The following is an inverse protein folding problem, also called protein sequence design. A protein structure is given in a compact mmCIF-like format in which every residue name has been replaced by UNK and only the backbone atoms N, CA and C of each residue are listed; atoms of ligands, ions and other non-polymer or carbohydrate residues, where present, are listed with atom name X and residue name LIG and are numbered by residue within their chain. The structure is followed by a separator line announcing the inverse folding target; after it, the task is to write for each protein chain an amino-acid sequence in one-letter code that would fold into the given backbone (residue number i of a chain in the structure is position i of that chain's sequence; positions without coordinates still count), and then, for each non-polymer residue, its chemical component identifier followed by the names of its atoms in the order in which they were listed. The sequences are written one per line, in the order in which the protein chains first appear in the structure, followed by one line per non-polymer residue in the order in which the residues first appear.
data_IF_459424406092
#
_entry.id   IF_459424406092
#
_cell.length_a   1.000
_cell.length_b   1.000
_cell.length_c   1.000
_cell.angle_alpha   90.00
_cell.angle_beta   90.00
_cell.angle_gamma   90.00
#
_symmetry.space_group_name_H-M   'P 1'
#
loop_
_entity.id
_entity.type
_entity.pdbx_description
1 polymer ?
#
# COMPACT_ATOMS: atom_id res chain seq x y z
N UNK A 1 27.09 -17.34 -36.27
CA UNK A 1 26.25 -17.47 -34.89
C UNK A 1 25.37 -16.26 -34.81
N UNK A 2 24.19 -16.55 -34.91
CA UNK A 2 23.12 -15.34 -34.81
C UNK A 2 22.81 -15.93 -33.05
N UNK A 3 23.18 -15.52 -32.06
CA UNK A 3 22.36 -15.33 -30.98
C UNK A 3 21.02 -15.00 -31.09
N UNK A 4 20.64 -15.72 -30.88
CA UNK A 4 18.81 -15.96 -30.58
C UNK A 4 18.27 -15.34 -29.30
N UNK A 5 18.70 -13.38 -29.70
CA UNK A 5 18.56 -13.07 -28.52
C UNK A 5 16.69 -13.01 -28.05
N UNK A 6 16.24 -13.90 -27.58
CA UNK A 6 15.46 -14.19 -27.09
C UNK A 6 15.57 -12.93 -25.57
N UNK A 7 14.80 -12.10 -25.92
CA UNK A 7 14.68 -11.21 -24.96
C UNK A 7 13.63 -12.34 -24.23
N UNK A 8 13.77 -12.47 -22.56
CA UNK A 8 13.43 -13.29 -21.93
C UNK A 8 12.06 -12.61 -21.39
N UNK A 9 10.82 -12.55 -21.47
CA UNK A 9 9.99 -12.08 -21.39
C UNK A 9 9.81 -11.93 -19.46
N UNK A 10 9.45 -10.84 -19.05
CA UNK A 10 10.04 -11.28 -17.46
C UNK A 10 8.77 -11.74 -16.71
N UNK A 11 8.89 -12.47 -16.02
CA UNK A 11 7.82 -13.30 -15.51
C UNK A 11 7.23 -12.75 -14.65
N UNK A 12 5.80 -13.20 -14.33
CA UNK A 12 4.61 -12.48 -13.11
C UNK A 12 4.08 -11.20 -13.91
N UNK A 13 3.28 -10.22 -12.89
CA UNK A 13 2.83 -9.40 -13.37
C UNK A 13 2.78 -8.12 -12.11
N UNK A 14 2.97 -7.02 -12.81
CA UNK A 14 2.89 -5.49 -11.66
C UNK A 14 1.46 -5.00 -11.49
N UNK A 15 1.11 -4.81 -10.46
CA UNK A 15 0.03 -3.70 -10.14
C UNK A 15 0.36 -2.18 -10.72
N UNK A 16 0.25 -1.48 -11.54
CA UNK A 16 -0.11 -0.12 -12.24
C UNK A 16 0.45 0.55 -11.44
N UNK A 17 1.19 1.64 -11.40
CA UNK A 17 1.30 2.93 -10.19
C UNK A 17 -0.06 3.22 -9.80
N UNK A 18 -0.78 3.88 -10.98
CA UNK A 18 -2.27 4.37 -10.90
C UNK A 18 -2.97 3.33 -9.57
N UNK A 19 -3.35 2.09 -10.19
CA UNK A 19 -3.79 1.35 -9.21
C UNK A 19 -2.94 1.39 -7.50
N UNK A 20 -1.48 1.46 -7.27
CA UNK A 20 -0.89 1.47 -5.85
C UNK A 20 -1.50 3.00 -5.41
N UNK A 21 -1.44 4.03 -5.82
CA UNK A 21 -1.84 5.12 -5.47
C UNK A 21 -3.14 5.02 -5.20
N UNK A 22 -4.00 4.97 -6.30
CA UNK A 22 -5.89 4.81 -6.07
C UNK A 22 -6.10 3.97 -5.00
N UNK A 23 -5.89 2.72 -4.61
CA UNK A 23 -5.80 2.11 -4.03
C UNK A 23 -5.13 2.54 -1.98
N UNK A 24 -4.19 3.29 -2.46
CA UNK A 24 -3.57 4.23 -1.10
C UNK A 24 -4.33 5.05 -0.50
N UNK A 25 -5.15 5.78 -1.54
CA UNK A 25 -6.23 6.57 -1.16
C UNK A 25 -7.66 6.26 -0.48
N UNK A 26 -7.66 5.40 -1.06
CA UNK A 26 -9.33 4.53 -0.64
C UNK A 26 -9.25 3.87 0.24
N UNK A 27 -7.99 2.71 0.56
CA UNK A 27 -8.45 2.11 1.54
C UNK A 27 -6.79 2.49 2.38
N UNK A 28 -6.30 3.39 2.06
CA UNK A 28 -4.79 3.89 3.44
C UNK A 28 -3.44 2.86 3.10
N UNK A 29 -2.54 3.27 3.55
CA UNK A 29 -1.63 3.03 3.34
C UNK A 29 -1.27 1.26 3.10
N UNK A 30 -2.42 -0.10 3.79
CA UNK A 30 -2.27 -1.09 3.79
C UNK A 30 -2.53 -1.60 2.43
N UNK A 31 -3.86 -1.29 1.45
CA UNK A 31 -3.61 -1.48 0.28
C UNK A 31 -2.82 -0.93 -0.64
N UNK A 32 -2.48 0.14 -0.85
CA UNK A 32 -1.18 0.29 -1.16
C UNK A 32 -0.03 -0.46 -1.52
N UNK A 33 0.76 -0.07 -0.06
CA UNK A 33 1.62 -1.04 0.66
C UNK A 33 2.05 -2.34 0.54
N UNK A 34 0.68 -3.47 0.25
CA UNK A 34 0.60 -4.72 -0.28
C UNK A 34 1.13 -4.37 -1.28
N UNK A 35 -0.17 -3.63 -2.70
CA UNK A 35 0.35 -3.75 -4.22
C UNK A 35 2.16 -3.79 -4.25
N UNK A 36 2.42 -2.59 -3.69
CA UNK A 36 4.03 -1.99 -4.25
C UNK A 36 5.04 -2.99 -3.74
N UNK A 37 4.59 -3.91 -2.62
CA UNK A 37 5.41 -4.85 -1.85
C UNK A 37 5.37 -5.83 -2.89
N UNK A 38 4.68 -6.25 -3.89
CA UNK A 38 4.12 -7.04 -4.38
C UNK A 38 4.88 -7.10 -6.03
N UNK A 39 4.75 -6.13 -6.17
CA UNK A 39 5.59 -5.46 -7.29
C UNK A 39 7.16 -5.41 -6.96
N UNK A 40 7.82 -4.81 -6.03
CA UNK A 40 9.28 -5.04 -5.69
C UNK A 40 9.55 -6.60 -5.59
N UNK A 41 8.65 -7.66 -4.96
CA UNK A 41 9.15 -8.70 -5.03
C UNK A 41 9.02 -9.51 -6.47
N UNK A 42 8.32 -9.42 -7.55
CA UNK A 42 8.28 -9.25 -8.90
C UNK A 42 9.59 -8.76 -9.60
N UNK A 43 9.95 -7.79 -8.56
CA UNK A 43 10.97 -6.80 -9.79
C UNK A 43 11.99 -7.16 -9.28
N UNK A 44 11.99 -8.13 -7.88
CA UNK A 44 13.50 -8.60 -7.53
C UNK A 44 14.34 -8.02 -6.36
N UNK A 45 13.41 -6.55 -6.13
CA UNK A 45 13.81 -5.34 -4.98
C UNK A 45 13.52 -5.93 -4.15
N UNK A 46 13.64 -6.55 -3.07
CA UNK A 46 13.19 -7.12 -1.82
C UNK A 46 13.75 -6.15 -0.71
N UNK A 47 14.72 -5.42 -0.66
CA UNK A 47 15.47 -4.72 0.49
C UNK A 47 14.00 -3.09 0.69
N UNK A 48 13.31 -2.87 -0.43
CA UNK A 48 12.42 -1.71 0.29
C UNK A 48 11.42 -2.12 0.75
N UNK A 49 11.30 -3.43 0.96
CA UNK A 49 9.92 -3.92 1.37
C UNK A 49 9.85 -3.98 3.05
N UNK A 50 10.87 -4.04 3.44
CA UNK A 50 10.94 -3.68 5.31
C UNK A 50 10.09 -2.49 5.43
N UNK A 51 10.85 -1.31 4.30
CA UNK A 51 10.62 0.10 4.99
C UNK A 51 9.01 0.21 4.25
N UNK A 52 8.60 -0.29 3.62
CA UNK A 52 7.16 -0.43 3.21
C UNK A 52 6.47 -0.66 4.49
N UNK A 53 6.35 -1.97 4.92
CA UNK A 53 5.79 -2.37 5.89
C UNK A 53 5.83 -1.79 7.40
N UNK A 54 7.19 -1.55 7.56
CA UNK A 54 7.16 -0.32 8.58
C UNK A 54 6.46 1.35 8.53
N UNK A 55 6.44 1.77 7.29
CA UNK A 55 5.69 2.97 6.86
C UNK A 55 4.13 2.62 7.18
N UNK A 56 3.64 1.22 7.09
CA UNK A 56 2.25 0.72 6.94
C UNK A 56 2.00 0.73 8.41
N UNK A 57 3.00 -0.09 9.51
CA UNK A 57 2.76 0.06 10.90
C UNK A 57 2.25 1.35 11.36
N UNK A 58 3.84 2.22 11.06
CA UNK A 58 3.69 3.53 11.96
C UNK A 58 2.58 4.24 11.62
N UNK A 59 2.01 4.67 10.44
CA UNK A 59 1.09 5.13 9.75
C UNK A 59 -0.41 4.79 10.61
N UNK A 60 -0.72 3.41 10.63
CA UNK A 60 -1.67 2.95 11.31
C UNK A 60 -1.91 3.12 12.72
N UNK A 61 -1.08 2.78 13.36
CA UNK A 61 -0.53 3.73 14.88
C UNK A 61 -1.05 4.96 14.75
N UNK A 62 -0.43 5.61 14.30
CA UNK A 62 -0.93 7.65 14.28
C UNK A 62 -2.10 7.74 13.78
N UNK A 63 -2.24 6.50 13.23
CA UNK A 63 -4.31 7.26 12.42
C UNK A 63 -4.93 6.94 13.64
N UNK A 64 -4.61 5.42 14.37
CA UNK A 64 -5.66 4.88 15.02
C UNK A 64 -5.09 5.53 16.70
N UNK A 65 -4.84 6.22 16.82
CA UNK A 65 -4.40 7.36 18.20
C UNK A 65 -4.61 8.54 17.80
N UNK A 66 -4.39 8.82 17.02
CA UNK A 66 -4.99 10.25 16.68
C UNK A 66 -6.93 9.97 16.56
N UNK A 67 -7.66 9.06 15.77
CA UNK A 67 -9.00 9.07 16.03
C UNK A 67 -9.65 8.86 17.24
N UNK A 68 -8.95 8.14 18.21
CA UNK A 68 -9.28 7.68 19.18
C UNK A 68 -9.30 8.50 20.58
N UNK A 69 -8.29 9.71 20.22
CA UNK A 69 -7.76 10.91 20.78
C UNK A 69 -8.97 11.96 21.45
N UNK A 70 -9.25 12.90 21.79
CA UNK A 70 -9.88 13.94 22.22
C UNK A 70 -9.68 15.06 21.13
N UNK A 71 -8.54 14.22 20.68
CA UNK A 71 -8.00 15.88 19.22
C UNK A 71 -8.63 15.46 17.74
N UNK A 72 -9.31 13.99 17.62
CA UNK A 72 -9.25 13.44 16.29
C UNK A 72 -10.77 13.99 15.80
N UNK A 73 -11.74 14.56 16.29
CA UNK A 73 -12.63 15.19 15.91
C UNK A 73 -12.41 16.65 15.46
N UNK A 74 -11.33 17.21 15.34
CA UNK A 74 -10.89 18.28 15.31
C UNK A 74 -9.50 18.36 13.70
N UNK A 75 -9.15 17.19 13.87
CA UNK A 75 -8.68 16.94 12.47
C UNK A 75 -9.34 16.87 11.03
N UNK A 76 -8.99 17.43 10.51
CA UNK A 76 -9.37 17.55 9.18
C UNK A 76 -9.09 16.34 8.67
N UNK A 77 -10.20 15.62 7.79
CA UNK A 77 -10.20 14.24 6.94
C UNK A 77 -8.71 13.87 6.01
N UNK A 78 -8.66 14.80 5.73
CA UNK A 78 -7.18 15.09 4.71
C UNK A 78 -5.95 14.83 5.29
N UNK A 79 -5.72 15.29 6.58
CA UNK A 79 -4.48 15.07 7.58
C UNK A 79 -4.54 13.20 7.94
N UNK A 80 -5.20 12.37 7.67
CA UNK A 80 -5.23 11.18 7.74
C UNK A 80 -5.02 10.49 6.51
N UNK A 81 -5.33 11.19 5.29
CA UNK A 81 -4.99 10.40 4.02
C UNK A 81 -3.42 10.82 3.60
N UNK A 82 -3.06 11.95 3.71
CA UNK A 82 -1.97 12.67 3.22
C UNK A 82 -0.47 12.23 3.77
N UNK A 83 -0.12 11.79 4.88
CA UNK A 83 0.82 11.02 4.95
C UNK A 83 1.13 9.86 4.45
N UNK A 84 0.10 8.82 4.30
CA UNK A 84 0.10 7.78 3.74
C UNK A 84 0.39 7.78 1.94
N UNK A 85 -0.62 8.64 1.78
CA UNK A 85 -0.25 9.37 0.10
C UNK A 85 0.98 9.36 -0.28
N UNK A 86 1.58 10.19 0.46
CA UNK A 86 2.88 11.03 0.22
C UNK A 86 4.09 9.73 0.88
N UNK A 87 3.82 8.78 1.48
CA UNK A 87 5.00 7.74 2.02
C UNK A 87 4.67 6.86 1.03
N UNK A 88 3.74 6.41 0.51
CA UNK A 88 3.66 5.54 -0.56
C UNK A 88 4.34 5.92 -2.05
N UNK A 89 3.53 6.87 -2.53
CA UNK A 89 4.36 7.62 -3.74
C UNK A 89 5.77 8.01 -3.41
N UNK A 90 6.54 8.09 -2.33
CA UNK A 90 7.98 8.46 -2.62
C UNK A 90 8.63 7.08 -3.11
N UNK A 91 8.08 5.99 -2.02
CA UNK A 91 8.86 4.60 -2.14
C UNK A 91 8.57 4.31 -3.28
N UNK A 92 7.06 4.64 -4.08
CA UNK A 92 6.85 4.02 -5.47
C UNK A 92 7.95 4.36 -6.51
N UNK A 93 8.24 5.87 -6.42
CA UNK A 93 8.76 6.52 -7.57
C UNK A 93 10.27 6.20 -7.39
N UNK A 94 10.85 6.24 -6.49
CA UNK A 94 12.36 6.18 -5.92
C UNK A 94 12.31 3.91 -6.41
N UNK A 95 11.39 3.32 -5.79
CA UNK A 95 12.36 2.08 -5.99
C UNK A 95 11.24 1.26 -6.82
N UNK A 96 9.96 1.35 -7.32
CA UNK A 96 9.57 0.71 -8.18
C UNK A 96 9.39 1.17 -9.70
N UNK A 97 9.00 2.60 -9.70
CA UNK A 97 9.23 3.06 -10.91
C UNK A 97 10.46 2.79 -11.43
N UNK A 98 11.72 3.15 -11.54
CA UNK A 98 12.43 2.66 -12.90
C UNK A 98 12.48 1.23 -13.17
N UNK A 99 12.81 0.10 -12.49
CA UNK A 99 12.26 -1.19 -12.42
C UNK A 99 11.23 -1.26 -13.03
N UNK A 100 10.25 -0.82 -12.69
CA UNK A 100 9.15 -1.57 -13.78
C UNK A 100 8.61 -0.74 -15.14
N UNK A 101 9.55 0.60 -15.58
CA UNK A 101 9.98 0.52 -16.80
C UNK A 101 10.10 -0.01 -17.27
N UNK A 102 11.91 -0.49 -16.95
CA UNK A 102 12.35 -1.57 -17.66
C UNK A 102 11.83 -3.00 -17.70
N UNK A 103 10.86 -3.20 -16.78
CA UNK A 103 10.14 -4.52 -16.89
C UNK A 103 8.81 -4.34 -17.68
N UNK A 104 8.49 -3.53 -18.22
CA UNK A 104 7.28 -3.27 -19.16
C UNK A 104 7.64 -3.18 -20.60
N UNK A 105 9.68 -2.47 -20.80
CA UNK A 105 10.04 -2.35 -21.94
C UNK A 105 10.13 -3.72 -22.69
N UNK A 106 10.62 -4.49 -21.27
CA UNK A 106 10.41 -6.00 -21.79
C UNK A 106 9.21 -7.12 -22.11
N UNK A 107 8.44 -6.25 -22.31
CA UNK A 107 6.82 -7.22 -22.65
C UNK A 107 6.11 -7.23 -21.43
N UNK A 108 6.69 -6.83 -20.06
CA UNK A 108 6.10 -7.40 -18.85
C UNK A 108 4.50 -6.34 -19.05
N UNK A 109 3.52 -7.59 -17.74
CA UNK A 109 2.05 -7.17 -17.68
C UNK A 109 1.96 -6.94 -16.20
N UNK A 110 0.22 -6.07 -16.77
CA UNK A 110 -0.17 -5.63 -15.73
C UNK A 110 -1.09 -6.45 -15.43
N UNK A 111 -1.55 -6.48 -13.78
CA UNK A 111 -3.26 -6.60 -13.57
C UNK A 111 -4.28 -6.21 -13.82
N UNK A 112 -5.28 -6.82 -13.79
CA UNK A 112 -6.46 -6.43 -14.28
C UNK A 112 -7.12 -5.42 -13.09
N UNK A 113 -7.79 -4.45 -13.19
CA UNK A 113 -8.85 -4.31 -12.44
C UNK A 113 -9.23 -4.73 -11.27
N UNK A 114 -10.06 -6.21 -11.77
CA UNK A 114 -10.54 -6.95 -11.28
C UNK A 114 -9.80 -7.36 -9.68
N UNK A 115 -8.86 -7.59 -9.64
CA UNK A 115 -8.04 -7.88 -8.58
C UNK A 115 -7.22 -6.92 -7.79
N UNK A 116 -6.83 -5.30 -8.26
CA UNK A 116 -7.34 -4.60 -7.73
C UNK A 116 -8.13 -4.00 -6.93
N UNK A 117 -9.58 -4.13 -7.60
CA UNK A 117 -10.88 -4.18 -6.36
C UNK A 117 -11.30 -5.45 -5.62
N UNK A 118 -10.21 -6.34 -5.59
CA UNK A 118 -10.91 -7.11 -4.59
C UNK A 118 -9.73 -6.95 -3.24
N UNK A 119 -8.38 -6.81 -3.87
CA UNK A 119 -7.39 -6.47 -2.70
C UNK A 119 -7.84 -4.94 -1.68
N UNK A 120 -8.53 -4.18 -2.54
CA UNK A 120 -8.95 -2.90 -2.32
C UNK A 120 -10.14 -3.01 -1.18
N UNK A 121 -11.12 -3.87 -1.07
CA UNK A 121 -11.97 -4.33 -0.64
C UNK A 121 -11.79 -5.21 0.44
N UNK A 122 -10.63 -6.01 0.63
CA UNK A 122 -9.75 -6.95 1.29
C UNK A 122 -8.83 -6.17 2.68
N UNK A 123 -8.46 -5.11 2.09
CA UNK A 123 -7.66 -3.99 2.80
C UNK A 123 -8.28 -2.84 3.68
N UNK A 124 -9.51 -3.00 2.83
CA UNK A 124 -10.34 -2.00 3.98
C UNK A 124 -11.46 -2.95 4.85
N UNK A 125 -11.63 -3.93 4.73
CA UNK A 125 -12.45 -5.06 5.53
C UNK A 125 -11.08 -5.14 6.87
N UNK A 126 -10.29 -5.47 6.44
CA UNK A 126 -8.89 -5.36 7.47
C UNK A 126 -9.03 -4.20 8.28
N UNK A 127 -8.70 -3.33 7.76
CA UNK A 127 -8.76 -2.10 8.34
C UNK A 127 -9.92 -1.56 9.36
N UNK A 128 -11.37 -1.27 8.89
CA UNK A 128 -12.24 -1.35 9.66
C UNK A 128 -12.28 -2.36 11.04
N UNK A 129 -12.09 -3.95 10.47
CA UNK A 129 -12.00 -4.46 11.60
C UNK A 129 -11.10 -4.07 12.67
N UNK A 130 -9.87 -3.76 12.73
CA UNK A 130 -9.07 -3.48 13.59
C UNK A 130 -9.84 -2.05 13.82
N UNK A 131 -9.89 -1.27 13.25
CA UNK A 131 -10.39 -0.19 13.94
C UNK A 131 -11.73 0.35 14.57
N UNK A 132 -12.99 -1.00 14.47
CA UNK A 132 -13.66 -1.28 15.13
C UNK A 132 -12.93 -2.12 16.64
N UNK A 133 -12.34 -3.50 16.45
CA UNK A 133 -11.54 -3.51 17.56
C UNK A 133 -10.68 -2.52 18.69
N UNK A 134 -10.08 -1.66 18.37
CA UNK A 134 -9.00 -0.61 18.70
C UNK A 134 -10.81 -0.25 19.96
N UNK A 135 -11.73 0.66 18.98
CA UNK A 135 -12.99 1.30 19.15
C UNK A 135 -13.18 0.40 20.82
N UNK A 136 -14.31 -0.88 20.92
CA UNK A 136 -14.26 -1.37 21.40
C UNK A 136 -13.43 -1.45 23.04
N UNK A 137 -12.14 -1.55 22.25
CA UNK A 137 -10.90 -1.90 23.92
C UNK A 137 -11.37 -0.31 24.27
N UNK A 138 -11.09 0.63 24.05
CA UNK A 138 -10.72 1.89 24.15
C UNK A 138 -12.23 2.46 25.08
N UNK A 139 -13.23 2.07 24.59
CA UNK A 139 -14.73 2.65 25.34
C UNK A 139 -14.91 1.72 26.35
N UNK A 140 -14.48 0.21 25.97
CA UNK A 140 -14.03 -0.08 27.94
C UNK A 140 -13.51 0.25 28.89
N UNK A 141 -11.81 0.99 28.51
CA UNK A 141 -11.04 0.99 29.41
C UNK A 141 -11.85 2.77 29.97
N UNK A 142 -12.46 3.16 29.22
CA UNK A 142 -13.34 4.78 29.66
C UNK A 142 -14.09 4.38 30.18
N UNK A 143 -14.97 3.33 30.02
CA UNK A 143 -15.69 2.52 31.28
C UNK A 143 -15.59 2.18 32.72
N UNK A 144 -13.99 2.01 32.87
CA UNK A 144 -13.76 1.35 34.51
C UNK A 144 -13.06 2.36 34.78
N UNK A 145 -12.94 3.23 34.13
CA UNK A 145 -12.41 4.44 35.23
C UNK A 145 -13.04 5.71 35.46
#
# INVERSE_FOLDING_TARGET
MQEDILVETPEGKLYSQKAITVATVFTGMLGGGYMLTQNLKVLGDTRPIKYVWLAVIINFVLIMGLAFSDFGEKIPGLVYALPGLLTINYILKKYNTPLAADFMERGGEVYNSGRVVVIAILSLIITVAVAFGVGVIVGLYQSLG
#
